data_IF_628136926271
#
_entry.id   IF_628136926271
#
_cell.length_a   1.000
_cell.length_b   1.000
_cell.length_c   1.000
_cell.angle_alpha   90.00
_cell.angle_beta   90.00
_cell.angle_gamma   90.00
#
_symmetry.space_group_name_H-M   'P 1'
#
loop_
_entity.id
_entity.type
_entity.pdbx_description
1 polymer ?
#
# COMPACT_ATOMS: atom_id res chain seq x y z
N UNK A 1 -10.82 14.30 9.98
CA UNK A 1 -11.13 15.55 8.73
C UNK A 1 -9.73 15.64 7.58
N UNK A 2 -10.74 16.00 6.51
CA UNK A 2 -9.21 16.12 5.67
C UNK A 2 -8.22 17.27 5.70
N UNK A 3 -7.19 16.90 5.49
CA UNK A 3 -5.60 17.50 5.90
C UNK A 3 -5.15 17.06 7.59
N UNK A 4 -6.10 16.42 7.94
CA UNK A 4 -5.66 16.26 9.46
C UNK A 4 -4.38 15.33 9.66
N UNK A 5 -3.44 15.49 10.64
CA UNK A 5 -2.61 14.75 10.40
C UNK A 5 -2.60 13.46 11.11
N UNK A 6 -1.77 12.44 10.99
CA UNK A 6 -1.76 10.70 10.88
C UNK A 6 -3.15 9.95 10.04
N UNK A 7 -3.40 10.69 8.95
CA UNK A 7 -4.37 9.90 7.81
C UNK A 7 -3.34 9.10 7.05
N UNK A 8 -3.90 7.72 7.02
CA UNK A 8 -3.35 6.88 6.31
C UNK A 8 -3.59 7.15 4.78
N UNK A 9 -2.84 6.51 3.93
CA UNK A 9 -2.80 6.74 2.42
C UNK A 9 -3.30 5.77 2.01
N UNK A 10 -4.68 5.65 1.04
CA UNK A 10 -4.70 4.53 0.32
C UNK A 10 -4.61 4.56 -1.07
N UNK A 11 -3.88 3.89 -1.79
CA UNK A 11 -3.64 3.97 -3.63
C UNK A 11 -4.62 3.95 -4.38
N UNK A 12 -5.07 4.39 -5.50
CA UNK A 12 -5.97 4.50 -6.52
C UNK A 12 -5.17 4.29 -7.95
N UNK A 13 -5.39 3.36 -8.31
CA UNK A 13 -5.01 3.01 -9.99
C UNK A 13 -6.16 2.97 -10.83
N UNK A 14 -6.41 3.60 -11.87
CA UNK A 14 -7.33 3.87 -12.71
C UNK A 14 -7.15 4.29 -13.98
N UNK A 15 -7.61 3.68 -15.16
CA UNK A 15 -7.57 4.15 -16.50
C UNK A 15 -8.33 5.20 -17.31
N UNK A 16 -9.48 5.31 -16.32
CA UNK A 16 -10.40 6.72 -16.80
C UNK A 16 -10.87 7.69 -15.44
N UNK A 17 -10.25 9.12 -15.73
CA UNK A 17 -10.24 9.83 -15.13
C UNK A 17 -11.43 9.78 -14.23
N UNK A 18 -12.54 10.61 -14.60
CA UNK A 18 -13.75 10.53 -14.09
C UNK A 18 -14.07 9.41 -12.93
N UNK A 19 -13.72 8.48 -13.04
CA UNK A 19 -13.91 7.40 -12.33
C UNK A 19 -12.55 7.09 -11.00
N UNK A 20 -11.23 7.34 -11.25
CA UNK A 20 -10.23 7.87 -10.50
C UNK A 20 -10.60 8.73 -9.85
N UNK A 21 -11.27 9.85 -10.01
CA UNK A 21 -11.75 11.27 -9.05
C UNK A 21 -12.96 10.81 -8.06
N UNK A 22 -13.75 9.85 -8.60
CA UNK A 22 -14.82 9.45 -7.75
C UNK A 22 -14.59 8.82 -6.60
N UNK A 23 -13.46 7.37 -6.90
CA UNK A 23 -12.58 6.66 -5.94
C UNK A 23 -12.20 7.81 -5.09
N UNK A 24 -11.21 8.44 -5.44
CA UNK A 24 -10.23 9.40 -4.68
C UNK A 24 -11.10 10.39 -3.43
N UNK A 25 -12.34 10.78 -4.19
CA UNK A 25 -13.29 11.22 -3.16
C UNK A 25 -13.85 10.60 -1.81
N UNK A 26 -14.12 9.48 -2.64
CA UNK A 26 -14.70 8.17 -1.47
C UNK A 26 -13.49 7.81 -0.05
N UNK A 27 -12.49 7.74 -1.06
CA UNK A 27 -11.25 7.69 0.02
C UNK A 27 -10.86 8.73 0.83
N UNK A 28 -10.74 9.69 0.10
CA UNK A 28 -10.87 11.15 1.29
C UNK A 28 -12.02 11.05 2.21
N UNK A 29 -13.30 11.60 1.96
CA UNK A 29 -14.47 11.11 2.71
C UNK A 29 -14.36 10.40 3.57
N UNK A 30 -13.75 8.85 3.78
CA UNK A 30 -13.78 7.72 4.34
C UNK A 30 -12.72 8.17 5.82
N UNK A 31 -12.30 9.26 5.63
CA UNK A 31 -10.75 9.53 6.48
C UNK A 31 -9.27 9.02 6.30
N UNK A 32 -8.91 8.70 4.87
CA UNK A 32 -7.71 8.43 4.46
C UNK A 32 -7.27 9.36 3.25
N UNK A 33 -6.05 9.73 2.92
CA UNK A 33 -5.53 10.35 2.34
C UNK A 33 -5.20 9.71 0.89
N UNK A 34 -6.42 9.77 -0.40
CA UNK A 34 -6.16 9.61 -1.89
C UNK A 34 -4.60 9.23 -2.26
N UNK A 35 -4.27 8.44 -3.02
CA UNK A 35 -2.99 8.86 -3.53
C UNK A 35 -3.04 7.96 -5.10
N UNK A 36 -2.99 9.45 -5.97
CA UNK A 36 -2.96 8.34 -7.46
C UNK A 36 -1.94 7.52 -7.70
N UNK A 37 -2.14 6.55 -8.14
CA UNK A 37 -0.80 5.24 -8.13
C UNK A 37 -0.64 5.36 -10.05
N UNK A 38 -1.50 5.51 -10.82
CA UNK A 38 -1.14 5.22 -11.95
C UNK A 38 -2.43 4.44 -12.54
N UNK A 39 -1.55 4.16 -13.29
CA UNK A 39 -3.32 3.08 -14.98
C UNK A 39 -3.63 1.97 -14.39
N UNK A 40 -4.41 1.31 -14.51
CA UNK A 40 -4.53 -0.35 -14.30
C UNK A 40 -2.98 -1.04 -14.50
N UNK A 41 -2.57 -1.05 -15.89
CA UNK A 41 -1.31 -1.61 -16.35
C UNK A 41 -0.17 -1.79 -14.89
N UNK A 42 -0.42 0.07 -14.83
CA UNK A 42 1.13 -0.31 -13.47
C UNK A 42 0.81 -0.38 -12.24
N UNK A 43 -0.88 -0.71 -11.72
CA UNK A 43 -1.26 -1.17 -10.57
C UNK A 43 -0.32 -2.02 -9.62
N UNK A 44 0.19 -3.19 -10.43
CA UNK A 44 1.22 -4.40 -9.72
C UNK A 44 2.21 -3.83 -8.96
N UNK A 45 2.10 -2.08 -8.96
CA UNK A 45 3.01 -1.25 -7.64
C UNK A 45 2.32 -1.31 -6.70
N UNK A 46 1.22 -1.81 -6.23
CA UNK A 46 0.46 -1.99 -5.12
C UNK A 46 0.28 -2.79 -4.59
N UNK A 47 0.58 -4.29 -5.21
CA UNK A 47 0.40 -5.32 -4.78
C UNK A 47 1.24 -6.04 -3.95
N UNK A 48 0.77 -7.56 -3.49
CA UNK A 48 2.06 -7.69 -2.23
C UNK A 48 3.21 -8.14 -2.58
N UNK A 49 4.11 -7.72 -1.35
CA UNK A 49 5.74 -7.56 -1.50
C UNK A 49 5.98 -6.56 -2.80
N UNK A 50 5.52 -5.13 -2.73
CA UNK A 50 6.24 -4.12 -3.07
C UNK A 50 5.90 -3.22 -2.06
N UNK A 51 6.80 -2.08 -2.31
CA UNK A 51 6.56 -0.78 -1.30
C UNK A 51 5.57 -0.08 -0.58
N UNK A 52 4.69 -0.64 -1.17
CA UNK A 52 3.40 0.31 -0.76
C UNK A 52 2.03 -0.49 0.33
N UNK A 53 2.68 -1.82 -0.15
CA UNK A 53 1.16 -2.47 0.04
C UNK A 53 1.27 -3.14 1.65
N UNK A 54 -0.03 -2.58 2.94
CA UNK A 54 0.37 -3.16 3.61
C UNK A 54 0.74 -2.72 4.76
N UNK A 55 1.63 -1.22 4.67
CA UNK A 55 2.49 -1.33 5.26
C UNK A 55 1.86 0.26 6.25
N UNK A 56 1.10 0.77 6.18
CA UNK A 56 0.49 1.96 6.99
C UNK A 56 1.09 3.56 6.89
N UNK A 57 1.28 3.66 5.46
CA UNK A 57 1.79 4.75 5.16
C UNK A 57 1.28 6.14 5.00
N UNK A 58 1.59 7.31 5.08
CA UNK A 58 0.94 8.57 4.80
C UNK A 58 1.77 8.73 3.97
N UNK A 59 0.57 9.80 3.18
CA UNK A 59 0.67 10.30 1.76
C UNK A 59 2.11 10.03 0.85
N UNK A 60 2.93 11.08 1.87
CA UNK A 60 4.06 11.35 0.85
C UNK A 60 4.86 10.44 1.26
N UNK A 61 4.82 9.29 1.98
CA UNK A 61 5.75 7.77 1.90
C UNK A 61 5.15 6.97 0.94
N UNK A 62 3.71 6.71 0.86
CA UNK A 62 3.39 5.78 -0.23
C UNK A 62 3.52 6.79 -1.53
N UNK A 63 3.91 7.64 -2.29
CA UNK A 63 4.12 8.30 -3.32
C UNK A 63 5.34 8.19 -3.52
N UNK A 64 6.23 7.77 -2.32
CA UNK A 64 7.97 8.11 -2.51
C UNK A 64 7.72 5.92 -2.49
N UNK A 65 7.21 5.37 -2.15
CA UNK A 65 7.06 3.77 -2.44
C UNK A 65 6.58 3.22 -3.84
N UNK A 66 5.60 3.82 -4.45
CA UNK A 66 5.59 3.51 -5.88
C UNK A 66 6.93 3.21 -6.50
N UNK A 67 7.90 3.97 -6.94
CA UNK A 67 8.45 4.20 -7.84
C UNK A 67 9.81 2.97 -7.11
N UNK A 68 9.72 2.59 -6.46
CA UNK A 68 10.67 1.65 -5.47
C UNK A 68 10.42 0.39 -6.08
N UNK A 69 9.21 0.20 -6.14
CA UNK A 69 8.62 -1.76 -6.73
C UNK A 69 9.35 -1.56 -8.22
N UNK A 70 9.67 -2.78 -8.34
CA UNK A 70 10.20 -4.02 -9.32
C UNK A 70 9.22 -4.93 -9.68
N UNK A 71 9.38 -4.86 -11.66
CA UNK A 71 7.98 -5.23 -11.83
C UNK A 71 8.40 -7.10 -11.62
N UNK A 72 7.91 -7.90 -11.69
CA UNK A 72 7.68 -9.36 -11.27
C UNK A 72 9.03 -10.31 -9.50
N UNK A 73 9.70 -8.91 -9.26
CA UNK A 73 9.92 -9.47 -7.85
C UNK A 73 8.77 -9.97 -7.03
N UNK A 74 7.81 -8.62 -6.51
CA UNK A 74 6.52 -9.10 -5.75
C UNK A 74 5.70 -10.41 -5.98
N UNK A 75 6.22 -10.77 -7.19
CA UNK A 75 5.57 -12.30 -7.60
C UNK A 75 6.46 -13.52 -6.53
N UNK A 76 7.62 -13.02 -6.76
CA UNK A 76 9.11 -14.07 -6.27
C UNK A 76 8.78 -14.43 -4.76
N UNK A 77 8.48 -13.69 -4.23
CA UNK A 77 9.03 -12.75 -2.76
C UNK A 77 7.54 -13.14 -2.02
N UNK A 78 6.08 -13.44 -2.74
CA UNK A 78 5.26 -14.11 -2.02
C UNK A 78 5.63 -15.03 -1.01
N UNK A 79 6.04 -16.78 -1.18
CA UNK A 79 6.57 -17.40 -0.46
C UNK A 79 6.84 -17.24 0.76
N UNK A 80 7.50 -16.21 0.73
CA UNK A 80 8.29 -15.40 1.80
C UNK A 80 7.18 -14.61 2.81
N UNK A 81 6.17 -13.82 2.36
CA UNK A 81 5.17 -12.91 2.69
C UNK A 81 4.32 -14.01 3.60
N UNK A 82 4.02 -15.22 2.78
CA UNK A 82 2.91 -16.28 3.88
C UNK A 82 4.07 -17.12 4.84
N UNK A 83 5.28 -17.13 4.93
CA UNK A 83 6.37 -17.39 5.74
C UNK A 83 6.38 -16.56 6.68
N UNK A 84 5.89 -15.64 6.51
CA UNK A 84 6.20 -14.14 7.75
C UNK A 84 4.83 -14.23 8.23
N UNK A 85 3.97 -14.64 8.19
CA UNK A 85 2.62 -14.63 8.46
C UNK A 85 2.58 -15.68 9.31
N UNK A 86 3.19 -16.65 9.31
CA UNK A 86 3.32 -17.81 9.84
C UNK A 86 4.37 -17.57 10.92
N UNK A 87 4.72 -16.52 11.57
CA UNK A 87 5.18 -15.95 12.91
C UNK A 87 4.96 -15.37 13.63
N UNK A 88 3.66 -14.57 13.20
CA UNK A 88 3.26 -13.41 13.97
C UNK A 88 2.36 -14.36 15.33
N UNK A 89 2.82 -15.38 15.15
CA UNK A 89 1.25 -15.52 16.64
C UNK A 89 0.09 -15.90 16.11
N UNK A 90 -0.80 -16.36 17.27
CA UNK A 90 -2.46 -16.48 17.07
C UNK A 90 -3.39 -15.04 16.91
N UNK A 91 -2.49 -14.04 18.20
CA UNK A 91 -3.50 -12.84 18.32
C UNK A 91 -2.17 -11.63 17.97
N UNK A 92 -1.61 -11.31 16.95
CA UNK A 92 -0.75 -10.31 16.49
C UNK A 92 -1.06 -8.81 16.79
N UNK A 93 -1.01 -7.95 17.27
CA UNK A 93 -1.08 -6.69 17.92
C UNK A 93 -0.75 -5.97 16.29
N UNK A 94 -1.65 -5.36 15.94
CA UNK A 94 -1.52 -4.01 14.65
C UNK A 94 0.01 -3.53 14.08
N UNK A 95 0.67 -3.18 15.26
CA UNK A 95 1.73 -2.41 15.09
C UNK A 95 3.14 -3.87 14.61
N UNK A 96 2.45 -4.97 14.79
CA UNK A 96 3.50 -5.88 14.98
C UNK A 96 2.91 -6.31 13.21
N UNK A 97 1.94 -6.49 13.20
CA UNK A 97 1.38 -6.76 11.49
C UNK A 97 2.55 -5.83 10.80
N UNK A 98 2.01 -4.04 11.20
CA UNK A 98 2.88 -3.33 9.80
C UNK A 98 3.95 -3.74 9.61
N UNK A 99 4.99 -3.83 10.86
CA UNK A 99 6.26 -4.05 11.14
C UNK A 99 6.67 -5.19 10.26
N UNK A 100 6.26 -6.04 10.19
CA UNK A 100 6.04 -7.37 9.77
C UNK A 100 6.04 -6.92 7.88
N UNK A 101 4.70 -6.19 7.36
CA UNK A 101 5.07 -6.02 6.29
C UNK A 101 5.74 -5.10 5.44
N UNK A 102 6.18 -4.31 6.52
CA UNK A 102 7.12 -3.08 6.35
C UNK A 102 8.73 -3.78 5.64
N UNK A 103 8.87 -4.87 7.32
CA UNK A 103 10.40 -5.65 6.36
C UNK A 103 10.33 -6.69 5.44
N UNK A 104 8.99 -6.99 4.84
CA UNK A 104 8.49 -7.82 3.83
C UNK A 104 8.77 -6.28 2.47
N UNK A 105 7.98 -5.80 2.59
CA UNK A 105 7.79 -5.33 1.40
C UNK A 105 8.49 -3.83 1.10
N UNK A 106 9.35 -3.08 2.37
CA UNK A 106 9.89 -1.74 1.89
C UNK A 106 10.75 -2.25 1.27
N UNK A 107 11.81 -1.66 0.57
CA UNK A 107 13.75 -2.01 0.01
C UNK A 107 14.29 -2.01 1.13
N UNK A 108 14.72 -3.33 1.29
CA UNK A 108 16.66 -3.21 1.98
C UNK A 108 17.47 -3.01 1.04
#
# INVERSE_FOLDING_TARGET
PEGSRGRLAVAVAGDHPAAVQVTMTLVNDTGFDPVFSGSIAESWRQQPCTPSYCCDWEAATMLRAFPLAKKGEGRARLPSLYASFGKLGETPTHEYIIDNNRSINWPV
#
